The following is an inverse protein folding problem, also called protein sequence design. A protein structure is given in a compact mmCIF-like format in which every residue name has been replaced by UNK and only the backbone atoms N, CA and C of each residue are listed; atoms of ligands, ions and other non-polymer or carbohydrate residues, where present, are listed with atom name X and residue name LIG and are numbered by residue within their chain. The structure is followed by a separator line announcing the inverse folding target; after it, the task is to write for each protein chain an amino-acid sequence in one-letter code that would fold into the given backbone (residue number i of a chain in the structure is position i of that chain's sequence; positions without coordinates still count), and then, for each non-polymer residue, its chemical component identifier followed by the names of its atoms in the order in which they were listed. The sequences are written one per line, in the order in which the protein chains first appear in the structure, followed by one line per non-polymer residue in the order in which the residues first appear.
data_IF_313253091807
#
_entry.id   IF_313253091807
#
_cell.length_a   1.000
_cell.length_b   1.000
_cell.length_c   1.000
_cell.angle_alpha   90.00
_cell.angle_beta   90.00
_cell.angle_gamma   90.00
#
_symmetry.space_group_name_H-M   'P 1'
#
loop_
_entity.id
_entity.type
_entity.pdbx_description
1 polymer ?
#
# COMPACT_ATOMS: atom_id res chain seq x y z
N UNK A 1 10.59 -2.91 4.66
CA UNK A 1 9.33 -1.86 5.40
C UNK A 1 8.14 -1.58 3.84
N UNK A 2 7.12 -2.23 4.49
CA UNK A 2 5.96 -1.30 3.65
C UNK A 2 5.20 -0.22 3.72
N UNK A 3 4.43 0.50 2.86
CA UNK A 3 3.66 1.22 3.18
C UNK A 3 1.93 0.62 3.14
N UNK A 4 1.61 1.18 4.33
CA UNK A 4 0.34 0.88 4.97
C UNK A 4 -0.33 2.20 5.53
N UNK A 5 -1.59 1.93 4.82
CA UNK A 5 -2.34 3.30 5.44
C UNK A 5 -4.20 3.18 5.73
N UNK A 6 -4.13 3.43 7.09
CA UNK A 6 -5.98 3.01 6.93
C UNK A 6 -6.84 4.31 7.28
N UNK A 7 -7.94 4.54 6.68
CA UNK A 7 -8.61 6.05 6.52
C UNK A 7 -10.17 5.65 6.70
N UNK A 8 -10.98 6.66 7.52
CA UNK A 8 -12.14 6.35 7.39
C UNK A 8 -12.93 7.67 6.66
N UNK A 9 -13.83 7.13 6.01
CA UNK A 9 -15.26 8.42 5.54
C UNK A 9 -15.79 8.60 6.36
N UNK A 10 -16.37 9.76 7.03
CA UNK A 10 -17.60 10.17 7.88
C UNK A 10 -18.17 11.63 6.84
N UNK A 11 -19.07 11.33 6.77
CA UNK A 11 -20.37 12.18 6.07
C UNK A 11 -20.17 13.90 6.57
N UNK A 12 -19.72 14.10 8.52
CA UNK A 12 -19.74 15.10 8.72
C UNK A 12 -18.59 15.56 9.09
N UNK A 13 -17.73 15.08 8.81
CA UNK A 13 -16.02 15.46 9.11
C UNK A 13 -15.13 15.14 7.65
N UNK A 14 -15.93 15.33 6.62
CA UNK A 14 -15.59 15.38 5.33
C UNK A 14 -15.17 16.64 4.53
N UNK A 15 -14.89 17.62 4.88
CA UNK A 15 -15.25 19.21 4.25
C UNK A 15 -14.03 18.90 3.41
N UNK A 16 -13.39 18.94 2.18
CA UNK A 16 -12.18 19.60 2.01
C UNK A 16 -12.63 20.83 1.21
N UNK A 17 -12.21 21.78 1.98
CA UNK A 17 -12.24 22.99 1.26
C UNK A 17 -11.35 23.20 0.04
N UNK A 18 -12.03 23.23 -1.24
CA UNK A 18 -11.33 23.69 -2.59
C UNK A 18 -10.85 24.69 -2.51
N UNK A 19 -9.85 25.25 -3.27
CA UNK A 19 -9.28 26.54 -3.65
C UNK A 19 -10.09 27.75 -4.16
N UNK A 20 -11.49 26.79 -4.50
CA UNK A 20 -12.27 27.72 -5.60
C UNK A 20 -13.40 28.27 -3.83
N UNK A 21 -13.32 28.10 -3.18
CA UNK A 21 -14.32 28.37 -1.92
C UNK A 21 -15.28 27.04 -1.98
N UNK A 22 -15.49 26.49 -2.72
CA UNK A 22 -16.24 25.33 -2.24
C UNK A 22 -15.73 23.91 -1.19
N UNK A 23 -16.81 23.65 -0.90
CA UNK A 23 -16.44 22.10 0.07
C UNK A 23 -16.95 20.95 -0.52
N UNK A 24 -15.81 19.94 -0.55
CA UNK A 24 -16.45 18.51 -1.28
C UNK A 24 -15.97 18.06 0.05
N UNK A 25 -16.88 17.07 -0.08
CA UNK A 25 -17.57 15.50 1.32
C UNK A 25 -16.10 14.65 0.42
N UNK A 26 -15.72 14.10 1.31
CA UNK A 26 -15.30 12.44 0.81
C UNK A 26 -15.72 11.67 1.22
N UNK A 27 -17.02 11.27 0.16
CA UNK A 27 -17.62 10.09 0.57
C UNK A 27 -17.35 9.09 -0.37
N UNK A 28 -17.91 7.76 0.18
CA UNK A 28 -17.74 6.63 0.04
C UNK A 28 -18.30 6.44 -1.44
N UNK A 29 -19.11 7.06 -2.31
CA UNK A 29 -19.10 6.62 -3.18
C UNK A 29 -18.59 7.40 -4.50
N UNK A 30 -17.48 8.84 -3.88
CA UNK A 30 -16.20 9.31 -4.82
C UNK A 30 -15.05 8.44 -4.10
N UNK A 31 -14.72 7.90 -3.56
CA UNK A 31 -13.48 6.81 -3.04
C UNK A 31 -13.95 5.76 -3.93
N UNK A 32 -14.97 4.88 -4.06
CA UNK A 32 -15.52 4.01 -5.32
C UNK A 32 -14.84 4.62 -6.27
N UNK A 33 -15.58 6.08 -6.97
CA UNK A 33 -15.49 6.27 -8.57
C UNK A 33 -13.77 6.32 -8.56
N UNK A 34 -13.30 7.09 -7.69
CA UNK A 34 -11.52 7.24 -7.34
C UNK A 34 -10.85 6.01 -7.57
N UNK A 35 -11.20 4.39 -6.97
CA UNK A 35 -10.34 3.39 -7.10
C UNK A 35 -10.44 3.13 -8.03
N UNK A 36 -11.72 3.08 -8.60
CA UNK A 36 -12.19 2.27 -9.96
C UNK A 36 -11.89 3.05 -10.77
N UNK A 37 -11.48 4.20 -10.93
CA UNK A 37 -10.68 5.02 -12.39
C UNK A 37 -12.70 5.29 -13.05
N UNK A 38 -13.38 5.64 -12.63
CA UNK A 38 -14.79 5.35 -13.15
C UNK A 38 -15.52 7.70 -12.97
N UNK A 39 -16.07 7.52 -13.99
CA UNK A 39 -16.94 8.93 -14.31
C UNK A 39 -15.69 10.19 -14.58
N UNK A 40 -15.73 10.61 -13.62
CA UNK A 40 -14.59 12.33 -13.23
C UNK A 40 -13.33 11.40 -13.50
N UNK A 41 -13.03 10.43 -12.60
CA UNK A 41 -11.83 9.81 -12.23
C UNK A 41 -11.10 9.03 -13.62
N UNK A 42 -12.04 8.79 -14.35
CA UNK A 42 -11.77 8.26 -15.86
C UNK A 42 -10.44 8.88 -16.66
N UNK A 43 -10.59 10.44 -16.42
CA UNK A 43 -9.35 11.01 -16.78
C UNK A 43 -8.01 10.76 -16.31
N UNK A 44 -8.45 10.16 -15.42
CA UNK A 44 -6.98 10.11 -14.75
C UNK A 44 -6.34 8.76 -15.11
N UNK A 45 -6.61 7.97 -16.02
CA UNK A 45 -6.47 6.64 -16.85
C UNK A 45 -5.08 6.97 -17.62
N UNK A 46 -4.59 8.33 -17.38
CA UNK A 46 -3.84 8.77 -18.04
C UNK A 46 -2.11 8.17 -18.08
N UNK A 47 -1.50 8.67 -18.62
CA UNK A 47 -0.02 7.61 -18.98
C UNK A 47 1.34 7.46 -17.68
N UNK A 48 -0.12 8.05 -16.30
CA UNK A 48 0.79 8.15 -15.08
C UNK A 48 0.67 6.92 -14.61
N UNK A 49 -0.83 6.41 -14.29
CA UNK A 49 -1.54 5.62 -13.48
C UNK A 49 -2.21 4.50 -13.93
N UNK A 50 -1.61 3.23 -14.07
CA UNK A 50 -2.54 2.18 -14.51
C UNK A 50 -3.73 1.35 -13.61
N UNK A 51 -4.95 1.17 -13.70
CA UNK A 51 -5.58 0.21 -13.14
C UNK A 51 -5.44 -1.07 -13.51
N UNK A 52 -4.48 -1.90 -12.70
CA UNK A 52 -4.68 -3.53 -13.00
C UNK A 52 -5.55 -4.22 -12.41
N UNK A 53 -6.48 -3.92 -11.57
CA UNK A 53 -7.52 -4.83 -11.24
C UNK A 53 -8.58 -3.62 -9.87
N UNK A 54 -9.69 -4.40 -10.69
CA UNK A 54 -10.75 -3.68 -10.10
C UNK A 54 -11.83 -5.01 -9.49
N UNK A 55 -12.59 -4.84 -8.51
CA UNK A 55 -13.40 -5.94 -8.37
C UNK A 55 -14.43 -5.49 -7.12
N UNK A 56 -15.45 -5.78 -6.58
CA UNK A 56 -16.38 -5.71 -5.43
C UNK A 56 -16.97 -7.29 -5.35
N UNK A 57 -17.11 -7.49 -3.95
CA UNK A 57 -17.25 -8.46 -3.36
C UNK A 57 -18.54 -8.14 -1.86
N UNK A 58 -19.04 -9.43 -1.50
CA UNK A 58 -20.52 -9.54 -0.75
C UNK A 58 -21.10 -7.97 -0.96
N UNK A 59 -21.41 -7.66 -1.54
CA UNK A 59 -22.41 -6.67 -2.12
C UNK A 59 -24.28 -7.11 -1.91
N UNK A 60 -24.96 -6.70 -1.21
CA UNK A 60 -26.55 -7.34 -0.86
C UNK A 60 -27.06 -7.15 -2.60
N UNK A 61 -28.37 -7.90 -2.59
CA UNK A 61 -28.65 -8.09 -4.12
C UNK A 61 -29.05 -6.84 -5.54
N UNK A 62 -29.08 -5.40 -4.16
CA UNK A 62 -29.26 -4.32 -5.15
C UNK A 62 -28.36 -3.84 -5.40
N UNK A 63 -27.24 -4.19 -4.91
CA UNK A 63 -25.91 -3.61 -5.27
C UNK A 63 -24.67 -4.39 -5.85
N UNK A 64 -25.09 -5.38 -6.18
CA UNK A 64 -24.03 -6.47 -6.34
C UNK A 64 -24.04 -6.66 -8.08
N UNK A 65 -24.57 -5.67 -9.13
CA UNK A 65 -24.45 -5.29 -10.19
C UNK A 65 -24.27 -4.14 -10.14
N UNK A 66 -24.38 -3.22 -9.64
CA UNK A 66 -23.76 -1.38 -9.48
C UNK A 66 -23.33 -1.39 -8.11
N UNK A 67 -22.15 -1.79 -7.77
CA UNK A 67 -21.69 -1.42 -6.46
C UNK A 67 -21.55 0.08 -6.31
N UNK A 68 -21.65 0.97 -6.79
CA UNK A 68 -21.87 2.47 -7.11
C UNK A 68 -22.64 2.61 -6.10
N UNK A 69 -24.07 1.88 -6.48
CA UNK A 69 -25.16 2.08 -5.95
C UNK A 69 -25.11 1.72 -3.96
N UNK A 70 -24.23 0.69 -3.83
CA UNK A 70 -24.29 0.29 -2.26
C UNK A 70 -23.02 1.64 -1.91
N UNK A 71 -22.50 2.12 -2.48
CA UNK A 71 -21.86 3.10 -1.91
C UNK A 71 -22.15 4.69 -1.86
N UNK A 72 -23.19 5.12 -2.75
CA UNK A 72 -24.05 5.75 -2.58
C UNK A 72 -25.47 5.87 -1.64
N UNK A 73 -25.79 4.71 -1.25
CA UNK A 73 -26.54 4.51 -0.67
C UNK A 73 -25.97 4.63 0.97
N UNK A 74 -24.60 3.55 1.21
CA UNK A 74 -23.80 4.01 2.53
C UNK A 74 -23.87 5.17 2.69
N UNK A 75 -23.35 6.62 1.84
CA UNK A 75 -23.37 7.78 2.10
C UNK A 75 -24.76 8.51 2.10
N UNK A 76 -26.08 8.08 1.32
CA UNK A 76 -27.09 8.61 1.87
C UNK A 76 -27.55 8.38 3.38
N UNK A 77 -27.69 6.97 3.53
CA UNK A 77 -28.53 6.29 5.09
C UNK A 77 -28.07 6.07 6.36
N UNK A 78 -26.56 6.32 6.00
CA UNK A 78 -25.83 6.55 7.59
C UNK A 78 -25.71 7.80 8.21
N UNK A 79 -26.07 7.67 9.08
CA UNK A 79 -26.12 9.07 10.02
C UNK A 79 -24.63 9.47 9.71
N UNK A 80 -24.93 11.21 9.81
CA UNK A 80 -23.73 12.32 9.65
C UNK A 80 -22.24 11.55 10.42
N UNK A 81 -22.84 11.40 11.63
CA UNK A 81 -21.55 10.96 12.53
C UNK A 81 -20.88 9.57 12.76
N UNK A 82 -21.19 8.83 11.96
CA UNK A 82 -20.84 7.64 11.61
C UNK A 82 -20.26 7.37 10.61
N UNK A 83 -19.50 6.77 10.36
CA UNK A 83 -18.62 5.85 8.79
C UNK A 83 -19.44 5.31 8.30
N UNK A 84 -18.90 6.02 6.83
CA UNK A 84 -19.93 5.42 5.63
C UNK A 84 -19.08 4.47 5.47
N UNK A 85 -17.83 4.45 5.16
CA UNK A 85 -16.97 3.42 5.17
C UNK A 85 -15.32 3.69 5.53
N UNK A 86 -14.50 2.00 5.71
CA UNK A 86 -12.96 2.25 5.49
C UNK A 86 -12.30 1.72 4.39
N UNK A 87 -11.38 2.84 4.45
CA UNK A 87 -10.38 2.73 3.42
C UNK A 87 -8.75 2.07 3.71
N UNK A 88 -8.15 1.12 3.24
CA UNK A 88 -7.45 0.74 3.99
C UNK A 88 -6.24 0.75 2.08
N UNK A 89 -5.14 1.28 2.14
CA UNK A 89 -4.11 1.59 1.32
C UNK A 89 -3.17 0.32 1.44
N UNK A 90 -2.67 -0.31 0.57
CA UNK A 90 -1.26 -1.20 0.78
C UNK A 90 -0.47 -1.14 -0.12
N UNK A 91 0.71 -0.57 -0.12
CA UNK A 91 2.31 -1.01 -0.91
C UNK A 91 1.97 -2.55 -1.36
N UNK A 92 2.02 -2.95 -2.65
CA UNK A 92 2.46 -4.39 -3.17
C UNK A 92 3.80 -4.74 -3.66
N UNK A 93 4.08 -5.72 -2.66
CA UNK A 93 5.20 -6.23 -3.36
C UNK A 93 6.02 -6.10 -5.29
N UNK A 94 6.79 -4.93 -5.70
CA UNK A 94 6.53 -4.95 -7.62
C UNK A 94 7.31 -6.26 -7.70
N UNK A 95 8.07 -7.30 -7.12
CA UNK A 95 8.54 -8.91 -7.24
C UNK A 95 7.36 -9.94 -7.65
N UNK A 96 6.62 -9.47 -7.64
CA UNK A 96 5.32 -10.26 -8.08
C UNK A 96 4.88 -9.77 -9.00
N UNK A 97 4.54 -10.62 -10.11
CA UNK A 97 3.93 -10.73 -11.20
C UNK A 97 2.41 -9.72 -11.07
N UNK A 98 1.87 -9.05 -12.08
CA UNK A 98 0.09 -8.82 -11.66
C UNK A 98 -0.91 -10.13 -11.39
N UNK A 99 -0.74 -11.31 -11.86
CA UNK A 99 -1.61 -12.30 -11.28
C UNK A 99 -1.15 -12.55 -9.76
N UNK A 100 -0.25 -12.54 -9.43
CA UNK A 100 0.18 -12.54 -7.67
C UNK A 100 0.01 -11.61 -7.26
N UNK A 101 -0.10 -10.55 -7.69
CA UNK A 101 -0.34 -9.33 -6.67
C UNK A 101 -2.34 -8.84 -6.88
N UNK A 102 -2.84 -9.99 -7.64
CA UNK A 102 -4.36 -10.28 -7.58
C UNK A 102 -5.14 -10.69 -6.76
N UNK A 103 -4.35 -12.05 -6.89
CA UNK A 103 -4.28 -13.18 -5.70
C UNK A 103 -3.93 -13.22 -4.25
N UNK A 104 -3.14 -12.18 -3.83
CA UNK A 104 -2.64 -11.66 -2.80
C UNK A 104 -3.76 -10.59 -1.95
N UNK A 105 -4.03 -9.40 -2.81
CA UNK A 105 -4.99 -8.48 -2.91
C UNK A 105 -6.68 -9.23 -2.21
N UNK A 106 -6.93 -10.32 -3.05
CA UNK A 106 -8.62 -11.38 -2.68
C UNK A 106 -7.96 -11.92 -1.61
N UNK A 107 -6.59 -11.97 -0.83
CA UNK A 107 -6.50 -12.78 0.13
C UNK A 107 -6.08 -12.12 1.08
N UNK A 108 -5.93 -10.61 0.82
CA UNK A 108 -6.21 -9.55 2.05
C UNK A 108 -7.27 -8.86 2.09
N UNK A 109 -7.93 -8.92 1.25
CA UNK A 109 -9.36 -8.90 1.48
C UNK A 109 -10.30 -9.62 2.30
N UNK A 110 -9.82 -10.81 1.91
CA UNK A 110 -10.51 -11.69 2.02
C UNK A 110 -10.12 -11.90 3.76
N UNK A 111 -9.30 -11.48 4.22
CA UNK A 111 -8.87 -11.99 5.32
C UNK A 111 -9.97 -10.51 6.49
N UNK A 112 -9.93 -9.38 5.75
CA UNK A 112 -10.20 -8.42 6.64
C UNK A 112 -11.62 -8.19 6.60
N UNK A 113 -11.97 -8.72 5.21
CA UNK A 113 -13.74 -8.02 4.55
C UNK A 113 -14.67 -9.52 4.52
N UNK A 114 -13.88 -10.56 3.82
CA UNK A 114 -14.34 -11.87 3.50
C UNK A 114 -14.93 -12.80 4.23
N UNK A 115 -14.49 -13.11 5.22
CA UNK A 115 -14.92 -13.76 6.70
C UNK A 115 -16.00 -13.16 7.56
N UNK A 116 -16.17 -11.99 7.02
CA UNK A 116 -17.21 -11.73 7.47
C UNK A 116 -18.28 -10.70 6.92
N UNK A 117 -18.45 -11.12 5.71
CA UNK A 117 -18.92 -10.79 4.59
C UNK A 117 -19.39 -9.16 4.33
N UNK A 118 -18.18 -8.69 4.84
CA UNK A 118 -18.44 -7.02 4.27
C UNK A 118 -18.56 -6.66 3.13
N UNK A 119 -19.15 -5.83 2.83
CA UNK A 119 -19.19 -5.24 1.27
C UNK A 119 -17.82 -4.52 1.31
N UNK A 120 -17.00 -4.68 0.17
CA UNK A 120 -16.04 -4.34 -0.47
C UNK A 120 -15.76 -4.47 -1.85
N UNK A 121 -14.81 -3.16 -2.06
CA UNK A 121 -14.05 -3.23 -3.29
C UNK A 121 -12.92 -2.65 -3.35
N UNK A 122 -12.12 -3.79 -4.04
CA UNK A 122 -10.56 -3.87 -4.32
C UNK A 122 -10.58 -2.78 -5.31
N UNK A 123 -8.67 -2.12 -5.68
CA UNK A 123 -8.02 -2.21 -6.77
C UNK A 123 -7.03 -2.22 -6.98
N UNK A 124 -6.13 -2.72 -8.02
CA UNK A 124 -5.13 -2.47 -7.64
C UNK A 124 -4.11 -1.48 -8.92
N UNK A 125 -3.82 -0.19 -8.31
CA UNK A 125 -3.17 0.69 -8.73
C UNK A 125 -1.47 0.14 -9.37
N UNK A 126 -0.96 0.78 -10.23
CA UNK A 126 0.45 0.91 -10.12
C UNK A 126 0.68 2.08 -11.51
N UNK A 127 1.41 2.57 -10.66
CA UNK A 127 1.97 4.01 -11.08
C UNK A 127 3.69 4.26 -11.15
N UNK A 128 3.86 4.85 -11.57
CA UNK A 128 6.17 5.47 -11.61
C UNK A 128 6.48 6.19 -10.55
N UNK A 129 7.35 5.92 -9.92
CA UNK A 129 7.50 6.67 -8.56
C UNK A 129 8.04 8.03 -8.81
N UNK A 130 7.29 8.51 -8.16
CA UNK A 130 7.48 10.24 -8.22
C UNK A 130 9.14 10.82 -7.78
N UNK A 131 9.91 10.00 -7.06
CA UNK A 131 10.80 10.11 -6.80
C UNK A 131 11.71 10.23 -7.23
N UNK A 132 11.89 8.29 -7.94
CA UNK A 132 13.18 8.07 -8.56
C UNK A 132 13.06 7.66 -10.29
N UNK A 133 11.26 7.91 -10.85
CA UNK A 133 11.10 7.90 -12.25
C UNK A 133 10.92 6.59 -12.40
N UNK A 134 11.56 5.73 -12.16
CA UNK A 134 11.79 4.52 -12.84
C UNK A 134 10.90 3.40 -12.55
N UNK A 135 10.69 3.26 -10.97
CA UNK A 135 10.30 1.83 -10.16
C UNK A 135 8.61 1.77 -10.56
N UNK A 136 8.20 0.75 -10.28
CA UNK A 136 6.71 0.76 -10.46
C UNK A 136 6.57 0.48 -8.67
N UNK A 137 5.27 1.18 -8.28
CA UNK A 137 4.82 1.40 -6.96
C UNK A 137 3.10 0.89 -7.65
N UNK A 138 3.43 -0.41 -7.31
CA UNK A 138 1.93 -1.54 -7.44
C UNK A 138 1.38 -1.24 -6.35
N UNK A 139 0.13 -0.75 -5.63
CA UNK A 139 -0.37 -0.44 -4.56
C UNK A 139 -2.62 -1.30 -4.25
N UNK A 140 -2.72 -2.03 -3.50
CA UNK A 140 -4.20 -2.35 -3.36
C UNK A 140 -4.99 -1.05 -2.26
N UNK A 141 -6.09 -0.76 -3.37
CA UNK A 141 -7.00 -0.48 -2.46
C UNK A 141 -8.28 -0.59 -1.87
N UNK A 142 -8.23 -1.00 -0.61
CA UNK A 142 -9.10 -2.01 -0.26
C UNK A 142 -10.58 -0.88 0.95
N UNK A 143 -11.54 -0.59 -0.09
CA UNK A 143 -12.50 -0.02 0.69
C UNK A 143 -13.42 -0.73 0.96
N UNK A 144 -14.13 -0.76 2.13
CA UNK A 144 -14.72 -1.65 2.81
C UNK A 144 -15.83 -1.34 3.65
N UNK A 145 -16.84 -1.80 3.84
CA UNK A 145 -18.52 -1.58 5.01
C UNK A 145 -18.41 -2.32 5.91
N UNK A 146 -18.07 -1.54 6.94
CA UNK A 146 -18.04 -2.40 8.88
C UNK A 146 -19.75 -3.04 8.74
N UNK A 147 -20.52 -3.22 8.09
CA UNK A 147 -21.99 -3.76 7.60
C UNK A 147 -21.63 -4.83 7.23
N UNK A 148 -21.61 -5.93 8.34
CA UNK A 148 -22.03 -7.56 7.68
C UNK A 148 -23.07 -8.43 6.76
N UNK A 149 -22.61 -8.43 5.84
CA UNK A 149 -24.10 -9.78 5.64
C UNK A 149 -24.36 -11.19 6.09
N UNK A 150 -23.42 -11.53 7.54
CA UNK A 150 -23.58 -12.73 7.60
C UNK A 150 -24.77 -13.66 7.90
N UNK A 151 -25.41 -12.46 8.54
CA UNK A 151 -27.20 -13.33 9.10
C UNK A 151 -28.14 -13.31 7.92
N UNK A 152 -27.30 -13.37 6.72
CA UNK A 152 -28.42 -13.60 5.26
C UNK A 152 -29.62 -13.02 4.97
N UNK A 153 -29.90 -11.74 6.31
CA UNK A 153 -31.62 -11.09 5.86
C UNK A 153 -31.36 -10.22 4.66
N UNK A 154 -32.23 -10.38 3.81
CA UNK A 154 -32.48 -9.07 2.58
C UNK A 154 -32.86 -7.85 3.57
N UNK A 155 -32.19 -6.70 2.52
CA UNK A 155 -32.53 -5.76 3.60
C UNK A 155 -32.86 -4.56 2.23
N UNK A 156 -33.63 -3.70 2.39
CA UNK A 156 -33.68 -2.94 1.34
C UNK A 156 -32.45 -1.99 2.07
N UNK A 157 -31.72 -1.13 0.53
CA UNK A 157 -30.78 0.24 0.95
C UNK A 157 -30.96 1.02 2.34
N UNK A 158 -31.71 1.67 2.20
CA UNK A 158 -32.09 2.37 3.75
C UNK A 158 -32.10 1.39 4.93
N UNK A 159 -32.68 0.28 4.88
CA UNK A 159 -33.03 -0.84 6.24
C UNK A 159 -31.55 -1.12 6.95
N UNK A 160 -30.39 -1.54 5.26
CA UNK A 160 -29.11 -2.02 5.15
C UNK A 160 -27.92 -1.42 6.35
N UNK A 161 -28.45 0.43 6.43
CA UNK A 161 -27.82 0.79 6.61
C UNK A 161 -28.06 1.35 8.17
N UNK A 162 -29.70 1.48 8.54
CA UNK A 162 -30.09 1.70 9.80
C UNK A 162 -29.41 0.89 10.84
N UNK A 163 -29.28 0.98 12.30
CA UNK A 163 -29.12 1.11 13.54
C UNK A 163 -29.75 -0.96 13.95
N UNK A 164 -28.19 -1.95 13.86
CA UNK A 164 -28.49 -3.38 14.18
C UNK A 164 -29.37 -3.29 15.66
N UNK A 165 -30.52 -4.17 15.50
CA UNK A 165 -31.19 -4.54 16.36
C UNK A 165 -31.06 -5.91 17.09
N UNK A 166 -30.51 -6.25 17.59
CA UNK A 166 -30.13 -7.74 18.54
C UNK A 166 -31.77 -8.60 18.90
N UNK A 167 -32.18 -8.02 19.61
CA UNK A 167 -33.73 -8.53 19.63
C UNK A 167 -34.34 -8.43 18.02
N UNK A 168 -34.51 -8.16 17.07
CA UNK A 168 -35.14 -8.13 16.47
C UNK A 168 -34.18 -7.94 14.99
N UNK A 169 -33.36 -8.40 14.45
CA UNK A 169 -32.50 -7.97 13.23
C UNK A 169 -33.59 -8.17 12.08
N UNK A 170 -34.28 -8.49 11.82
CA UNK A 170 -34.90 -8.35 10.49
C UNK A 170 -35.47 -6.74 10.57
N UNK A 171 -35.77 -6.65 11.43
CA UNK A 171 -36.60 -4.83 11.93
C UNK A 171 -35.24 -3.67 11.69
N UNK A 172 -34.09 -3.86 12.15
CA UNK A 172 -32.83 -3.58 12.06
C UNK A 172 -32.27 -3.36 11.01
N UNK A 173 -31.29 -2.55 11.09
CA UNK A 173 -29.81 -2.74 10.09
C UNK A 173 -28.98 -4.03 9.86
N UNK A 174 -27.76 -4.23 8.91
CA UNK A 174 -27.21 -5.02 9.01
C UNK A 174 -26.13 -5.23 10.15
N UNK A 175 -25.81 -6.41 10.38
CA UNK A 175 -24.99 -5.92 11.90
C UNK A 175 -23.22 -5.49 11.39
N UNK A 176 -22.65 -4.50 12.78
CA UNK A 176 -21.73 -3.75 12.49
C UNK A 176 -20.40 -4.46 12.69
N UNK A 177 -19.74 -4.77 12.44
CA UNK A 177 -18.60 -5.22 12.78
C UNK A 177 -17.15 -4.50 12.86
N UNK A 178 -17.28 -4.11 14.13
CA UNK A 178 -16.29 -3.06 14.37
C UNK A 178 -15.13 -3.33 15.20
N UNK A 179 -13.50 -2.60 15.49
CA UNK A 179 -12.47 -3.12 16.16
C UNK A 179 -12.95 -3.93 17.49
N UNK A 180 -14.15 -2.90 18.16
CA UNK A 180 -14.38 -3.92 19.52
C UNK A 180 -15.02 -4.95 19.67
N UNK A 181 -16.12 -5.46 18.38
CA UNK A 181 -16.55 -6.41 18.37
C UNK A 181 -15.22 -7.63 17.89
N UNK A 182 -15.03 -7.45 17.18
CA UNK A 182 -13.43 -8.30 16.74
C UNK A 182 -12.56 -8.56 17.89
N UNK A 183 -12.73 -7.59 19.29
CA UNK A 183 -12.10 -7.54 20.15
C UNK A 183 -10.05 -6.93 20.20
N UNK A 184 -10.43 -5.71 19.12
CA UNK A 184 -8.73 -5.31 19.09
C UNK A 184 -9.07 -4.38 19.11
N UNK A 185 -9.63 -3.29 19.76
CA UNK A 185 -9.96 -2.17 19.77
C UNK A 185 -8.90 -1.01 19.28
N UNK A 186 -8.27 -0.08 19.96
CA UNK A 186 -7.21 0.47 20.01
C UNK A 186 -6.01 -0.17 18.83
N UNK A 187 -5.95 -1.48 19.23
CA UNK A 187 -5.14 -2.09 18.24
C UNK A 187 -4.91 -3.01 17.04
N UNK A 188 -6.48 -2.53 16.26
CA UNK A 188 -6.70 -2.95 14.75
C UNK A 188 -6.52 -2.53 14.14
N UNK A 189 -5.07 -1.42 13.93
CA UNK A 189 -4.58 -0.85 13.02
C UNK A 189 -2.93 -1.48 13.11
N UNK A 190 -2.75 -1.78 14.06
CA UNK A 190 -1.56 -2.52 14.28
C UNK A 190 -1.61 -4.48 13.69
N UNK A 191 -3.06 -4.98 14.01
CA UNK A 191 -3.28 -6.10 13.75
C UNK A 191 -3.49 -6.10 11.87
N UNK A 192 -4.31 -5.47 11.64
CA UNK A 192 -4.03 -5.42 10.08
C UNK A 192 -3.10 -4.80 9.41
N UNK A 193 -1.76 -4.07 10.26
CA UNK A 193 -0.60 -4.49 9.84
C UNK A 193 0.22 -5.48 9.56
N UNK A 194 -0.07 -6.04 11.08
CA UNK A 194 0.97 -7.37 11.13
C UNK A 194 0.23 -8.87 9.89
N UNK A 195 -0.99 -8.81 10.41
CA UNK A 195 -1.60 -9.77 8.82
C UNK A 195 -1.13 -9.76 7.77
N UNK A 196 -1.04 -8.28 7.28
CA UNK A 196 -0.58 -8.01 5.74
C UNK A 196 1.04 -8.18 5.85
N UNK A 197 1.44 -7.97 6.57
CA UNK A 197 2.99 -8.51 6.73
C UNK A 197 3.24 -10.10 6.23
N UNK A 198 2.24 -10.67 7.35
CA UNK A 198 2.03 -12.34 7.63
C UNK A 198 1.88 -12.82 6.00
N UNK A 199 0.94 -12.43 5.15
CA UNK A 199 0.70 -12.76 3.80
C UNK A 199 1.01 -12.56 2.74
N UNK A 200 1.59 -10.98 2.73
CA UNK A 200 2.71 -10.62 1.83
C UNK A 200 3.79 -11.68 1.73
N UNK A 201 4.74 -11.87 2.75
CA UNK A 201 5.71 -12.84 3.17
C UNK A 201 5.19 -14.23 2.82
N UNK A 202 4.41 -14.69 2.88
CA UNK A 202 3.82 -16.29 2.98
C UNK A 202 4.03 -16.47 1.05
N UNK A 203 3.07 -15.00 0.69
CA UNK A 203 3.39 -15.10 -0.83
C UNK A 203 4.58 -14.70 -1.65
N UNK A 204 5.55 -13.98 -0.97
CA UNK A 204 7.18 -13.43 -1.52
C UNK A 204 7.94 -14.63 -0.59
N UNK A 205 8.08 -15.46 0.15
CA UNK A 205 8.44 -16.68 -0.33
C UNK A 205 8.62 -18.13 -0.72
N UNK A 206 6.87 -18.03 -1.28
CA UNK A 206 6.50 -18.64 -2.46
C UNK A 206 6.99 -18.46 -4.12
N UNK A 207 6.52 -17.25 -4.46
CA UNK A 207 6.75 -16.61 -5.60
C UNK A 207 7.80 -15.93 -5.48
N UNK A 208 8.45 -15.32 -5.22
CA UNK A 208 9.64 -14.26 -5.36
C UNK A 208 10.69 -14.06 -4.08
N UNK A 209 11.41 -15.69 -3.60
CA UNK A 209 11.96 -15.36 -2.35
C UNK A 209 12.84 -14.50 -1.97
N UNK A 210 13.81 -14.04 -3.30
CA UNK A 210 15.09 -12.91 -3.61
C UNK A 210 14.44 -12.25 -4.48
N UNK A 211 15.29 -11.17 -4.11
CA UNK A 211 15.32 -10.00 -4.87
C UNK A 211 16.78 -9.28 -4.93
N UNK A 212 16.74 -8.48 -6.09
CA UNK A 212 18.54 -7.93 -6.41
C UNK A 212 18.46 -6.79 -5.79
N UNK A 213 19.40 -5.85 -4.95
CA UNK A 213 19.52 -4.69 -4.45
C UNK A 213 20.52 -4.37 -4.62
N UNK A 214 20.72 -2.75 -5.67
CA UNK A 214 22.11 -2.09 -5.66
C UNK A 214 22.31 -1.34 -4.45
N UNK A 215 23.65 -1.28 -3.58
CA UNK A 215 23.91 -0.59 -2.71
C UNK A 215 25.40 -0.21 -2.77
N UNK A 216 25.56 1.09 -2.93
CA UNK A 216 26.70 1.46 -3.36
C UNK A 216 27.73 0.80 -4.57
N UNK A 217 27.02 0.82 -5.30
CA UNK A 217 26.90 0.11 -6.62
C UNK A 217 27.59 -1.53 -6.90
N UNK A 218 27.21 -2.19 -6.04
CA UNK A 218 27.55 -3.81 -5.78
C UNK A 218 25.80 -3.90 -5.54
N UNK A 219 25.41 -5.08 -6.66
CA UNK A 219 23.99 -5.72 -6.60
C UNK A 219 24.54 -7.14 -5.93
N UNK A 220 23.80 -7.18 -4.98
CA UNK A 220 23.17 -8.54 -4.09
C UNK A 220 21.86 -9.00 -4.51
N UNK A 221 22.07 -9.68 -4.09
CA UNK A 221 20.80 -10.91 -3.83
C UNK A 221 20.41 -11.17 -2.48
N UNK A 222 19.54 -10.71 -2.05
CA UNK A 222 18.87 -10.51 -0.65
C UNK A 222 17.14 -10.98 -0.33
N UNK A 223 16.87 -11.55 0.53
CA UNK A 223 15.37 -11.37 0.97
C UNK A 223 14.23 -10.76 0.50
N UNK A 224 13.24 -11.08 -0.22
CA UNK A 224 12.44 -10.14 -0.50
C UNK A 224 11.68 -9.74 0.60
N UNK A 225 11.20 -10.22 1.66
CA UNK A 225 10.67 -10.68 3.20
C UNK A 225 10.87 -9.04 3.23
N UNK A 226 9.14 -8.24 3.55
CA UNK A 226 8.77 -7.11 4.26
C UNK A 226 8.59 -7.33 5.86
N UNK A 227 8.75 -6.08 6.21
CA UNK A 227 8.18 -5.47 7.93
C UNK A 227 7.02 -4.68 7.91
N UNK A 228 6.79 -5.02 9.03
CA UNK A 228 5.92 -3.60 9.54
C UNK A 228 6.37 -2.89 10.22
N UNK A 229 7.42 -3.48 10.85
CA UNK A 229 7.56 -2.43 12.20
C UNK A 229 8.43 -1.17 11.88
N UNK A 230 7.78 0.01 12.69
CA UNK A 230 9.01 1.17 12.44
C UNK A 230 10.19 1.34 12.27
N UNK A 231 10.98 2.24 11.69
CA UNK A 231 12.15 2.28 11.98
C UNK A 231 13.06 1.95 13.44
N UNK A 232 12.22 2.49 14.31
CA UNK A 232 12.19 2.67 15.91
C UNK A 232 12.44 1.33 16.37
N UNK A 233 11.24 0.73 16.05
CA UNK A 233 11.25 -0.40 16.75
C UNK A 233 11.94 -1.96 15.64
N UNK A 234 12.37 -1.08 14.51
CA UNK A 234 13.16 -2.37 13.94
C UNK A 234 14.89 -1.95 14.50
N UNK A 235 15.52 -1.22 14.53
CA UNK A 235 16.61 -0.75 15.07
C UNK A 235 16.49 -1.36 16.40
N UNK A 236 15.27 -1.02 17.63
CA UNK A 236 15.44 -2.25 18.70
C UNK A 236 15.70 -3.37 18.70
N UNK A 237 14.64 -3.85 17.79
CA UNK A 237 14.72 -5.58 17.52
C UNK A 237 16.07 -6.36 16.74
N UNK A 238 16.53 -5.35 16.20
CA UNK A 238 18.09 -5.96 14.98
C UNK A 238 18.87 -5.66 15.40
N UNK A 239 18.93 -4.25 16.40
CA UNK A 239 20.34 -3.47 16.48
C UNK A 239 20.73 -2.41 15.37
N UNK A 240 20.22 -2.17 14.31
CA UNK A 240 19.95 -1.47 12.88
C UNK A 240 20.18 -0.01 13.35
N UNK A 241 20.73 1.06 12.61
CA UNK A 241 20.73 2.37 12.43
C UNK A 241 19.88 2.69 11.55
N UNK A 242 18.40 2.52 10.65
CA UNK A 242 17.89 2.98 9.44
C UNK A 242 17.03 4.57 10.51
N UNK A 243 17.25 5.42 9.60
CA UNK A 243 17.07 6.61 9.56
C UNK A 243 15.74 6.82 9.09
N UNK A 244 14.47 8.07 9.38
CA UNK A 244 13.60 8.28 8.75
C UNK A 244 13.83 8.73 7.45
N UNK A 245 13.14 8.61 6.53
CA UNK A 245 13.33 9.46 5.50
C UNK A 245 12.39 11.01 5.50
N UNK A 246 12.77 11.94 4.39
CA UNK A 246 12.42 13.01 4.72
C UNK A 246 11.19 13.21 4.29
N UNK A 247 9.99 13.16 4.42
CA UNK A 247 8.76 14.10 3.62
C UNK A 247 9.02 15.26 2.45
N UNK A 248 8.66 15.24 1.15
CA UNK A 248 8.87 16.62 0.47
C UNK A 248 7.25 16.73 0.46
N UNK A 249 7.37 18.29 0.72
CA UNK A 249 6.18 19.06 0.54
C UNK A 249 5.48 18.83 -0.62
N UNK A 250 4.17 18.44 -1.03
CA UNK A 250 3.26 17.98 -2.31
C UNK A 250 3.36 19.12 -2.96
N UNK A 251 3.47 20.01 -2.57
CA UNK A 251 3.14 21.70 -3.13
C UNK A 251 4.77 21.67 -3.90
N UNK A 252 5.84 21.65 -3.58
CA UNK A 252 7.07 21.40 -4.26
C UNK A 252 6.98 20.37 -5.63
N UNK A 253 6.85 18.93 -5.06
CA UNK A 253 6.87 18.12 -6.16
C UNK A 253 5.80 18.45 -7.62
N UNK A 254 5.14 19.25 -7.43
CA UNK A 254 3.96 19.60 -8.91
C UNK A 254 4.50 21.17 -9.13
N UNK A 255 5.95 21.87 -8.32
CA UNK A 255 5.64 23.43 -8.77
C UNK A 255 7.02 23.08 -9.77
N UNK A 256 6.44 23.85 -11.20
CA UNK A 256 6.84 24.54 -12.06
C UNK A 256 7.92 25.53 -12.27
N UNK A 257 8.49 26.00 -10.89
CA UNK A 257 9.36 26.82 -10.58
C UNK A 257 10.54 26.17 -10.22
N UNK A 258 11.49 26.99 -10.89
CA UNK A 258 12.89 26.68 -10.92
C UNK A 258 13.90 26.13 -9.72
N UNK A 259 13.32 26.90 -9.04
CA UNK A 259 14.07 26.88 -8.05
C UNK A 259 13.38 26.03 -6.59
N UNK A 260 12.12 25.64 -6.43
CA UNK A 260 11.28 24.77 -6.39
C UNK A 260 11.76 22.98 -6.46
N UNK A 261 12.14 23.64 -8.03
CA UNK A 261 12.59 21.93 -8.60
C UNK A 261 14.22 21.78 -8.30
N UNK A 262 14.83 22.88 -7.82
CA UNK A 262 16.46 22.60 -7.33
C UNK A 262 16.04 22.00 -6.03
N UNK A 263 15.28 22.21 -5.18
CA UNK A 263 14.99 22.10 -3.36
C UNK A 263 14.39 20.93 -3.72
N UNK A 264 13.84 20.19 -4.85
CA UNK A 264 13.16 18.99 -4.63
C UNK A 264 14.20 18.49 -5.12
N UNK A 265 15.09 18.53 -6.65
CA UNK A 265 16.74 18.02 -6.21
C UNK A 265 17.30 17.82 -5.10
N UNK A 266 17.53 18.60 -4.36
CA UNK A 266 18.20 18.26 -3.13
C UNK A 266 17.73 17.32 -2.39
N UNK A 267 16.50 17.19 -1.99
CA UNK A 267 15.13 16.08 -1.12
C UNK A 267 15.69 14.83 -1.94
N UNK A 268 15.47 15.22 -3.32
CA UNK A 268 15.81 13.49 -3.90
C UNK A 268 17.28 12.85 -3.53
N UNK A 269 18.31 13.60 -3.47
CA UNK A 269 19.41 13.26 -3.37
C UNK A 269 19.79 12.82 -1.95
N UNK A 270 19.16 13.57 -0.95
CA UNK A 270 19.06 13.43 0.55
C UNK A 270 18.32 11.64 0.73
N UNK A 271 16.82 11.66 -0.15
CA UNK A 271 16.33 10.69 0.38
C UNK A 271 17.01 9.05 -0.29
N UNK A 272 17.52 9.22 -1.18
CA UNK A 272 18.33 8.19 -2.20
C UNK A 272 19.91 7.91 -1.34
N UNK A 273 20.69 8.80 -0.44
CA UNK A 273 21.48 8.65 0.49
C UNK A 273 20.70 8.04 1.93
N UNK A 274 19.66 8.40 2.28
CA UNK A 274 18.76 7.74 3.28
C UNK A 274 18.38 6.14 3.22
N UNK A 275 18.03 5.90 1.98
CA UNK A 275 17.78 4.69 1.55
C UNK A 275 19.02 3.81 1.12
N UNK A 276 19.96 4.54 0.87
CA UNK A 276 21.32 3.21 0.87
C UNK A 276 21.69 3.14 1.88
N UNK A 277 21.55 3.96 2.65
CA UNK A 277 22.30 3.81 4.13
C UNK A 277 21.44 2.60 4.82
N UNK A 278 19.77 2.51 4.48
CA UNK A 278 19.03 1.86 5.33
C UNK A 278 19.17 0.25 4.50
N UNK A 279 19.12 0.40 3.34
CA UNK A 279 19.19 -0.62 2.45
C UNK A 279 20.60 -1.37 3.08
N UNK A 280 21.47 -0.75 3.49
CA UNK A 280 23.18 -1.23 4.07
C UNK A 280 22.94 -1.98 5.55
N UNK A 281 22.35 -1.35 5.72
CA UNK A 281 22.16 -1.70 7.58
C UNK A 281 20.97 -2.97 7.88
N UNK A 282 20.20 -3.05 6.30
CA UNK A 282 18.86 -4.10 6.51
C UNK A 282 19.58 -5.12 6.14
N UNK A 283 20.79 -5.30 5.00
CA UNK A 283 21.63 -5.67 5.12
C UNK A 283 23.10 -6.19 4.82
N UNK A 284 23.26 -5.41 5.68
CA UNK A 284 24.93 -5.05 6.23
C UNK A 284 26.12 -6.31 6.05
N UNK A 285 25.36 -7.42 6.28
CA UNK A 285 26.08 -8.92 6.29
C UNK A 285 26.36 -9.23 4.83
N UNK A 286 25.50 -9.48 4.37
CA UNK A 286 25.19 -9.06 2.94
C UNK A 286 26.17 -8.93 1.74
N UNK A 287 26.40 -7.28 2.13
CA UNK A 287 27.11 -6.30 1.70
C UNK A 287 28.66 -6.50 1.94
N UNK A 288 29.32 -6.45 3.06
CA UNK A 288 30.27 -6.54 3.71
C UNK A 288 30.86 -8.37 2.96
N UNK A 289 29.99 -9.14 2.77
CA UNK A 289 30.60 -10.05 1.74
C UNK A 289 30.78 -10.39 0.83
N UNK A 290 29.53 -9.43 -0.32
CA UNK A 290 29.97 -8.87 -1.05
C UNK A 290 31.20 -8.32 -1.68
N UNK A 291 31.51 -7.03 -0.67
CA UNK A 291 32.54 -6.00 -0.89
C UNK A 291 33.78 -7.05 -0.27
N UNK A 292 33.97 -7.61 0.20
CA UNK A 292 35.05 -8.57 0.62
C UNK A 292 35.54 -9.34 -0.82
N UNK A 293 34.50 -10.29 -1.56
CA UNK A 293 34.71 -11.32 -2.78
C UNK A 293 34.72 -9.73 -3.77
N UNK A 294 34.36 -8.57 -3.84
CA UNK A 294 34.70 -7.77 -5.18
C UNK A 294 36.11 -7.66 -4.44
N UNK A 295 36.58 -7.09 -3.68
CA UNK A 295 37.89 -7.14 -3.24
C UNK A 295 39.13 -7.95 -3.89
N UNK A 296 38.44 -9.18 -3.49
CA UNK A 296 39.80 -10.86 -3.76
C UNK A 296 39.59 -10.69 -5.20
N UNK A 297 38.53 -10.19 -5.82
CA UNK A 297 38.69 -10.62 -7.73
C UNK A 297 39.34 -9.65 -8.70
N UNK A 298 39.32 -7.81 -7.49
CA UNK A 298 40.07 -7.27 -7.91
C UNK A 298 41.77 -7.26 -7.89
N UNK A 299 41.82 -7.95 -6.44
CA UNK A 299 43.34 -8.39 -6.39
C UNK A 299 44.35 -9.55 -7.29
N UNK A 300 42.84 -10.32 -7.77
CA UNK A 300 43.45 -11.23 -8.78
C UNK A 300 43.64 -11.00 -10.15
N UNK A 301 42.87 -10.13 -10.85
CA UNK A 301 42.74 -8.85 -12.08
C UNK A 301 44.16 -8.50 -11.72
N UNK A 302 44.45 -8.11 -10.41
CA UNK A 302 46.02 -7.21 -10.80
C UNK A 302 46.83 -7.75 -10.79
N UNK A 303 47.01 -9.16 -9.97
CA UNK A 303 47.75 -9.64 -10.25
C UNK A 303 48.07 -10.95 -11.67
N UNK A 304 47.36 -10.92 -12.33
CA UNK A 304 46.72 -11.44 -13.70
C UNK A 304 47.55 -10.65 -14.48
N UNK A 305 47.58 -9.23 -14.69
CA UNK A 305 47.88 -8.35 -15.88
C UNK A 305 49.36 -8.21 -15.10
N UNK A 306 49.90 -7.73 -13.68
CA UNK A 306 51.64 -7.96 -13.95
C UNK A 306 52.19 -8.64 -14.22
N UNK A 307 51.35 -10.47 -13.90
CA UNK A 307 52.11 -11.01 -14.38
C UNK A 307 52.01 -11.15 -16.33
N UNK A 308 51.11 -10.91 -16.56
CA UNK A 308 51.12 -10.79 -18.37
C UNK A 308 52.17 -9.47 -18.82
N UNK A 309 52.41 -8.85 -17.57
CA UNK A 309 53.53 -7.62 -18.21
C UNK A 309 54.65 -8.10 -18.27
N UNK A 310 55.00 -8.66 -17.00
CA UNK A 310 55.99 -9.44 -16.80
C UNK A 310 56.88 -10.57 -18.06
N UNK A 311 55.61 -10.96 -18.60
CA UNK A 311 56.14 -12.12 -19.89
C UNK A 311 56.30 -11.29 -21.37
N UNK A 312 55.84 -10.24 -21.62
CA UNK A 312 55.62 -9.28 -22.49
C UNK A 312 57.49 -8.34 -22.84
N UNK A 313 58.52 -9.01 -21.56
CA UNK A 313 59.40 -8.05 -21.44
C UNK A 313 60.33 -9.12 -21.75
N UNK A 314 60.05 -10.66 -21.88
CA UNK A 314 61.34 -11.41 -22.28
C UNK A 314 61.38 -12.06 -23.13
N UNK A 315 61.35 -10.74 -24.65
CA UNK A 315 61.50 -11.25 -25.86
C UNK A 315 62.56 -10.03 -26.53
#
# INVERSE_FOLDING_TARGET
MYYFHLSHNVKGNSQIKLSDGHSKYRLSKSAYHYITRTLYFSKHKSEIEELEYCSSYHMPAWGDNHPDQFWYAADQYTSVTKRTSSHITIALPKELDKNRRIELSERLMHEFCGQYKMPSTIAIHNHVAALDGNSEQPHLHLLFSEKSMLDNIRRSPEQFFKQYRQKNPAKGGALKITADVLGFRRNILFHYRTKTEEIINEFLEKYAPTKIVEIYGIQLEVSSAVSCLSNEDYNKKYGTKLMDVTQVPRELLYSTNPEDQDEVANYRKEIREIRQHNLCEVYKKEYELALAKKSEQEKENTHHLDQSKNLDFEF
#
